data_IF_821419324198
#
_entry.id   IF_821419324198
#
_cell.length_a   1.000
_cell.length_b   1.000
_cell.length_c   1.000
_cell.angle_alpha   90.00
_cell.angle_beta   90.00
_cell.angle_gamma   90.00
#
_symmetry.space_group_name_H-M   'P 1'
#
loop_
_entity.id
_entity.type
_entity.pdbx_description
1 polymer ?
#
# COMPACT_ATOMS: atom_id res chain seq x y z
N UNK A 1 -3.08 -2.89 15.73
CA UNK A 1 -1.96 -2.17 15.41
C UNK A 1 -1.51 -1.84 14.41
N UNK A 2 -1.84 -0.36 13.58
CA UNK A 2 -1.50 -0.13 12.34
C UNK A 2 -0.20 0.31 12.01
N UNK A 3 0.36 -1.03 11.30
CA UNK A 3 1.35 -0.92 10.35
C UNK A 3 1.43 -0.38 9.44
N UNK A 4 2.23 1.22 9.31
CA UNK A 4 2.80 2.01 8.19
C UNK A 4 4.03 1.40 7.37
N UNK A 5 4.11 1.02 6.54
CA UNK A 5 5.54 1.01 5.91
C UNK A 5 5.79 1.62 4.31
N UNK A 6 6.84 1.74 4.44
CA UNK A 6 7.56 1.96 3.01
C UNK A 6 7.33 1.23 1.88
N UNK A 7 7.13 1.41 1.04
CA UNK A 7 7.32 1.21 -0.36
C UNK A 7 7.83 -0.75 -0.66
N UNK A 8 9.42 0.20 -0.09
CA UNK A 8 10.23 -1.38 -0.11
C UNK A 8 9.64 -2.46 0.75
N UNK A 9 9.46 -2.29 1.87
CA UNK A 9 8.64 -3.27 2.64
C UNK A 9 7.40 -4.04 2.26
N UNK A 10 6.79 -3.50 1.26
CA UNK A 10 5.23 -4.07 0.67
C UNK A 10 6.01 -4.66 -0.55
N UNK A 11 6.70 -4.50 -1.18
CA UNK A 11 7.43 -4.95 -2.28
C UNK A 11 8.07 -6.48 -1.68
N UNK A 12 8.38 -6.47 -0.62
CA UNK A 12 9.08 -7.53 0.18
C UNK A 12 8.36 -8.45 0.94
N UNK A 13 7.57 -7.61 1.70
CA UNK A 13 6.08 -9.10 2.08
C UNK A 13 4.99 -9.17 1.17
N UNK A 14 4.64 -8.61 0.30
CA UNK A 14 3.64 -8.85 -1.03
C UNK A 14 4.21 -9.84 -2.11
N UNK A 15 5.31 -9.58 -2.34
CA UNK A 15 6.17 -9.94 -3.42
C UNK A 15 5.27 -9.13 -4.64
N UNK A 16 5.17 -8.03 -4.92
CA UNK A 16 4.75 -7.31 -5.97
C UNK A 16 6.29 -6.63 -6.43
N UNK A 17 6.13 -5.66 -7.76
CA UNK A 17 7.20 -4.70 -8.04
C UNK A 17 6.75 -3.53 -7.29
N UNK A 18 7.82 -2.81 -7.36
CA UNK A 18 7.16 -1.20 -7.47
C UNK A 18 6.34 -0.52 -8.64
N UNK A 19 6.42 -1.27 -9.85
CA UNK A 19 5.37 -0.73 -10.51
C UNK A 19 4.19 -0.96 -10.43
N UNK A 20 4.02 -2.47 -10.18
CA UNK A 20 2.60 -2.96 -9.64
C UNK A 20 2.21 -2.49 -8.65
N UNK A 21 2.79 -1.87 -7.46
CA UNK A 21 1.84 -0.39 -6.44
C UNK A 21 1.53 0.08 -7.02
N UNK A 22 2.39 1.10 -7.36
CA UNK A 22 2.30 2.34 -8.88
C UNK A 22 0.84 2.49 -9.68
N UNK A 23 0.77 0.92 -10.23
CA UNK A 23 0.24 1.12 -10.57
C UNK A 23 -1.46 0.56 -10.10
N UNK A 24 -1.07 0.40 -8.98
CA UNK A 24 -2.67 0.06 -8.02
C UNK A 24 -2.90 1.21 -7.91
N UNK A 25 -2.08 2.27 -7.34
CA UNK A 25 -2.32 3.66 -6.67
C UNK A 25 -2.84 4.74 -7.95
N UNK A 26 -1.99 3.96 -9.03
CA UNK A 26 -2.83 4.92 -10.34
C UNK A 26 -4.25 4.62 -10.95
N UNK A 27 -4.41 3.59 -10.94
CA UNK A 27 -5.80 3.03 -11.08
C UNK A 27 -7.18 3.22 -10.12
N UNK A 28 -6.49 3.63 -9.16
CA UNK A 28 -7.26 3.53 -8.04
C UNK A 28 -7.26 2.72 -7.19
N UNK A 29 -7.07 1.17 -7.59
CA UNK A 29 -7.49 0.13 -6.74
C UNK A 29 -7.10 0.28 -5.06
N UNK A 30 -5.76 0.79 -4.83
CA UNK A 30 -5.26 1.47 -3.86
C UNK A 30 -5.07 2.66 -3.42
N UNK A 31 -6.46 2.84 -2.54
CA UNK A 31 -7.16 4.46 -2.17
C UNK A 31 -6.00 4.88 -1.14
N UNK A 32 -6.13 6.36 -1.36
CA UNK A 32 -4.99 7.42 0.02
C UNK A 32 -6.69 7.35 0.73
N UNK A 33 -5.37 7.17 2.24
CA UNK A 33 -6.11 7.25 3.32
C UNK A 33 -6.73 5.67 4.18
N UNK A 34 -6.76 4.90 2.80
CA UNK A 34 -7.29 3.12 3.24
C UNK A 34 -5.79 2.41 3.32
N UNK A 35 -4.82 2.20 1.59
CA UNK A 35 -4.33 1.29 1.39
C UNK A 35 -3.23 2.33 1.77
N UNK A 36 -3.06 3.54 1.73
CA UNK A 36 -1.70 4.51 1.53
C UNK A 36 -2.17 6.14 2.08
N UNK A 37 -1.16 6.45 2.33
CA UNK A 37 -1.30 7.90 2.84
C UNK A 37 -0.03 8.90 2.56
N UNK A 38 -0.29 10.13 2.00
CA UNK A 38 1.31 11.14 1.77
C UNK A 38 1.30 11.82 3.15
N UNK A 39 3.10 11.02 3.79
CA UNK A 39 3.04 11.94 4.62
C UNK A 39 3.95 13.19 4.48
N UNK A 40 3.84 14.32 5.65
CA UNK A 40 4.36 15.72 5.63
C UNK A 40 5.58 16.13 4.38
N UNK A 41 6.53 14.78 4.97
CA UNK A 41 7.71 15.03 4.19
C UNK A 41 7.50 14.37 2.48
N UNK A 42 6.42 14.16 1.78
CA UNK A 42 6.18 13.91 0.54
C UNK A 42 6.37 12.51 0.56
N UNK A 43 6.62 11.43 1.50
CA UNK A 43 6.83 10.09 0.93
C UNK A 43 5.49 9.32 1.35
N UNK A 44 5.23 8.66 0.88
CA UNK A 44 4.28 7.24 0.45
C UNK A 44 4.52 6.26 1.54
N UNK A 45 3.71 6.07 2.56
CA UNK A 45 3.36 5.10 3.32
C UNK A 45 1.83 4.20 3.49
N UNK A 46 2.84 2.72 3.47
CA UNK A 46 1.18 2.04 2.64
C UNK A 46 0.75 1.22 4.29
N UNK A 47 -0.45 0.98 4.45
CA UNK A 47 -1.17 -0.01 5.25
C UNK A 47 -0.67 -1.36 5.23
N UNK A 48 -0.53 -2.12 5.73
CA UNK A 48 0.11 -3.39 5.08
C UNK A 48 -1.48 -4.35 5.47
N UNK A 49 -2.11 -3.86 6.93
CA UNK A 49 -3.20 -4.51 6.87
C UNK A 49 -4.34 -4.33 6.18
N UNK A 50 -4.40 -2.94 5.66
CA UNK A 50 -5.58 -2.84 4.72
C UNK A 50 -5.30 -3.77 3.09
N UNK A 51 -3.90 -3.58 2.54
CA UNK A 51 -2.96 -4.12 1.43
C UNK A 51 -3.75 -6.06 1.78
N UNK A 52 -3.39 -6.39 2.94
CA UNK A 52 -3.71 -8.05 3.18
C UNK A 52 -5.23 -8.34 3.14
N UNK A 53 -5.94 -7.06 3.59
CA UNK A 53 -7.34 -7.33 3.86
C UNK A 53 -8.29 -7.00 1.96
N UNK A 54 -7.26 -6.50 0.88
CA UNK A 54 -7.56 -6.45 -0.02
C UNK A 54 -7.18 -7.82 -0.95
N UNK A 55 -5.96 -8.16 -0.52
CA UNK A 55 -5.52 -9.73 -1.45
C UNK A 55 -6.70 -10.44 -0.90
N UNK A 56 -6.69 -10.55 0.84
CA UNK A 56 -8.08 -11.84 0.82
C UNK A 56 -9.04 -11.48 0.50
N UNK A 57 -9.83 -10.27 -0.38
CA UNK A 57 -10.89 -10.25 -0.74
C UNK A 57 -12.02 -10.01 -0.20
N UNK A 58 -11.80 -9.45 1.11
CA UNK A 58 -12.59 -8.78 2.15
C UNK A 58 -12.74 -7.18 2.20
N UNK A 59 -12.94 -6.89 1.01
CA UNK A 59 -13.01 -5.63 0.56
C UNK A 59 -14.55 -5.43 0.63
#
# INVERSE_FOLDING_TARGET
MFEWVLIKKVIEEVGYTDDAVRAKIKKGVWREGIHFRRAPDGRLFFSMMAIKRWIEGKV
#
